data_IF_994616881224
#
_entry.id   IF_994616881224
#
_cell.length_a   1.000
_cell.length_b   1.000
_cell.length_c   1.000
_cell.angle_alpha   90.00
_cell.angle_beta   90.00
_cell.angle_gamma   90.00
#
_symmetry.space_group_name_H-M   'P 1'
#
loop_
_entity.id
_entity.type
_entity.pdbx_description
1 polymer ?
#
# COMPACT_ATOMS: atom_id res chain seq x y z
N UNK A 1 9.67 -9.86 17.60
CA UNK A 1 8.65 -9.14 16.82
C UNK A 1 9.00 -7.91 16.48
N UNK A 2 9.64 -7.16 16.95
CA UNK A 2 10.28 -5.70 16.33
C UNK A 2 11.10 -5.47 15.23
N UNK A 3 11.69 -6.41 14.86
CA UNK A 3 12.99 -6.26 13.96
C UNK A 3 11.95 -6.59 12.66
N UNK A 4 11.29 -7.87 12.38
CA UNK A 4 10.53 -7.90 11.19
C UNK A 4 9.11 -7.02 11.26
N UNK A 5 8.65 -6.77 12.14
CA UNK A 5 7.77 -5.22 11.68
C UNK A 5 8.11 -4.18 11.74
N UNK A 6 9.56 -3.52 11.70
CA UNK A 6 9.89 -2.77 11.40
C UNK A 6 10.90 -2.87 10.22
N UNK A 7 11.48 -4.26 9.27
CA UNK A 7 12.03 -4.30 8.37
C UNK A 7 10.50 -4.36 7.10
N UNK A 8 9.39 -4.56 7.72
CA UNK A 8 7.95 -4.68 6.50
C UNK A 8 7.99 -3.31 6.09
N UNK A 9 7.33 -2.47 7.39
CA UNK A 9 7.52 -1.12 7.53
C UNK A 9 8.41 -0.38 6.79
N UNK A 10 9.64 -0.51 6.62
CA UNK A 10 10.76 0.64 6.36
C UNK A 10 10.85 -0.27 4.88
N UNK A 11 10.52 -1.47 4.53
CA UNK A 11 9.87 -1.68 2.97
C UNK A 11 8.87 -1.13 2.19
N UNK A 12 7.80 -0.78 2.63
CA UNK A 12 6.89 -0.37 2.58
C UNK A 12 6.88 1.11 2.50
N UNK A 13 7.55 1.88 3.19
CA UNK A 13 7.58 3.19 3.01
C UNK A 13 9.01 3.40 1.99
N UNK A 14 9.76 2.40 1.62
CA UNK A 14 10.73 2.60 0.40
C UNK A 14 10.03 2.63 -1.15
N UNK A 15 8.88 1.71 -1.22
CA UNK A 15 7.55 1.20 -2.02
C UNK A 15 6.90 2.54 -2.44
N UNK A 16 5.99 3.06 -1.53
CA UNK A 16 5.70 4.48 -1.53
C UNK A 16 6.41 5.26 -1.43
N UNK A 17 7.47 6.00 -1.10
CA UNK A 17 8.35 6.96 -2.03
C UNK A 17 9.20 6.63 -3.17
N UNK A 18 10.27 5.44 -3.08
CA UNK A 18 10.67 5.64 -4.34
C UNK A 18 10.02 4.86 -6.01
N UNK A 19 8.50 4.06 -5.83
CA UNK A 19 7.92 3.53 -6.81
C UNK A 19 6.89 4.77 -6.93
N UNK A 20 6.09 4.89 -5.75
CA UNK A 20 4.66 5.36 -6.37
C UNK A 20 4.73 6.92 -6.31
N UNK A 21 5.71 7.58 -5.88
CA UNK A 21 5.94 8.86 -5.74
C UNK A 21 6.47 9.84 -7.17
N UNK A 22 7.68 8.56 -7.99
CA UNK A 22 7.45 8.80 -9.16
C UNK A 22 6.57 8.73 -10.25
N UNK A 23 5.71 7.56 -9.84
CA UNK A 23 4.66 7.70 -10.90
C UNK A 23 3.64 8.44 -10.74
N UNK A 24 3.31 9.04 -9.65
CA UNK A 24 2.60 10.42 -9.36
C UNK A 24 2.91 11.40 -10.22
N UNK A 25 4.78 11.81 -9.85
CA UNK A 25 5.12 12.94 -10.98
C UNK A 25 5.05 12.53 -12.32
N UNK A 26 5.19 11.49 -12.76
CA UNK A 26 5.40 11.36 -14.16
C UNK A 26 3.73 11.22 -14.46
N UNK A 27 2.35 10.84 -13.99
CA UNK A 27 1.45 11.41 -14.30
C UNK A 27 0.63 12.56 -14.26
N UNK A 28 1.18 13.39 -13.36
CA UNK A 28 1.01 15.18 -13.26
C UNK A 28 1.48 15.71 -14.08
N UNK A 29 2.83 15.15 -14.68
CA UNK A 29 3.90 16.14 -15.64
C UNK A 29 3.52 15.83 -17.06
N UNK A 30 2.75 14.67 -17.18
CA UNK A 30 2.67 13.98 -18.79
C UNK A 30 1.93 12.26 -18.48
N UNK A 31 2.32 11.70 -19.13
CA UNK A 31 2.08 10.23 -18.61
C UNK A 31 3.28 9.11 -18.82
N UNK A 32 2.93 7.96 -17.51
CA UNK A 32 3.95 7.10 -17.54
C UNK A 32 4.53 6.84 -18.97
N UNK A 33 3.65 6.47 -20.29
CA UNK A 33 4.00 5.77 -21.20
C UNK A 33 5.57 6.73 -22.25
N UNK A 34 4.74 7.79 -22.41
CA UNK A 34 5.68 9.14 -22.59
C UNK A 34 7.18 9.45 -22.31
N UNK A 35 7.31 9.01 -20.63
CA UNK A 35 8.17 8.93 -20.13
C UNK A 35 9.56 8.32 -20.12
N UNK A 36 10.74 8.25 -19.48
CA UNK A 36 11.91 7.95 -19.91
C UNK A 36 12.28 7.50 -18.53
N UNK A 37 13.51 6.44 -18.45
CA UNK A 37 14.28 6.17 -17.55
C UNK A 37 13.84 4.79 -16.51
N UNK A 38 15.03 3.96 -15.75
CA UNK A 38 14.43 2.97 -15.02
C UNK A 38 13.42 2.42 -14.68
N UNK A 39 12.43 3.68 -13.74
CA UNK A 39 11.25 3.18 -12.90
C UNK A 39 9.98 3.37 -13.99
N UNK A 40 10.16 4.59 -15.16
CA UNK A 40 9.39 4.62 -16.33
C UNK A 40 8.56 3.20 -17.18
N UNK A 41 10.05 2.70 -17.51
CA UNK A 41 10.24 1.25 -17.76
C UNK A 41 9.33 0.16 -16.73
N UNK A 42 9.71 -0.08 -15.43
CA UNK A 42 9.45 -0.89 -14.44
C UNK A 42 7.97 -0.53 -14.69
N UNK A 43 6.93 1.12 -14.62
CA UNK A 43 5.72 1.09 -14.78
C UNK A 43 5.44 0.85 -15.96
N UNK A 44 6.46 1.27 -17.00
CA UNK A 44 5.16 0.56 -18.44
C UNK A 44 5.18 -1.05 -18.51
N UNK A 45 6.09 -1.72 -17.72
CA UNK A 45 6.12 -3.45 -17.54
C UNK A 45 4.36 -3.50 -16.70
N UNK A 46 4.34 -3.09 -15.92
CA UNK A 46 3.59 -2.86 -15.35
C UNK A 46 2.14 -2.75 -15.68
N UNK A 47 2.10 -1.85 -16.55
CA UNK A 47 1.36 -1.36 -17.58
C UNK A 47 0.92 -1.96 -18.78
N UNK A 48 1.60 -3.61 -18.69
CA UNK A 48 1.05 -4.42 -19.79
C UNK A 48 0.14 -5.17 -18.82
N UNK A 49 -0.08 -5.48 -17.47
CA UNK A 49 -1.37 -5.80 -16.59
C UNK A 49 -2.25 -5.15 -16.55
N UNK A 50 -2.11 -4.10 -16.65
CA UNK A 50 -3.16 -2.96 -16.21
C UNK A 50 -2.72 -1.12 -16.91
N UNK A 51 -3.23 -1.16 -18.35
CA UNK A 51 -3.04 0.38 -18.29
C UNK A 51 -3.61 1.38 -18.48
N UNK A 52 -4.30 1.59 -17.09
CA UNK A 52 -4.64 2.36 -16.54
C UNK A 52 -2.97 3.48 -15.81
N UNK A 53 -2.18 2.53 -15.65
CA UNK A 53 -1.13 2.46 -15.28
C UNK A 53 -0.08 3.54 -15.93
N UNK A 54 -0.07 3.36 -17.56
CA UNK A 54 0.71 4.05 -18.51
C UNK A 54 -0.34 5.42 -18.82
N UNK A 55 -1.14 5.35 -18.54
CA UNK A 55 -2.53 6.58 -18.83
C UNK A 55 -2.64 7.15 -18.56
N UNK A 56 -2.27 7.44 -16.66
CA UNK A 56 -2.86 8.47 -15.54
C UNK A 56 -4.15 8.11 -15.58
N UNK A 57 -4.84 7.22 -15.60
CA UNK A 57 -6.30 7.12 -14.91
C UNK A 57 -6.18 7.96 -13.76
N UNK A 58 -7.64 8.76 -13.83
CA UNK A 58 -7.46 9.77 -12.66
C UNK A 58 -7.94 9.20 -11.32
N UNK A 59 -8.51 8.14 -11.28
CA UNK A 59 -8.88 7.13 -10.36
C UNK A 59 -7.64 6.70 -9.38
N UNK A 60 -6.91 6.15 -10.02
CA UNK A 60 -5.61 5.50 -9.53
C UNK A 60 -4.10 6.47 -9.46
N UNK A 61 -4.55 7.86 -10.13
CA UNK A 61 -3.57 8.89 -9.81
C UNK A 61 -3.83 9.45 -8.56
N UNK A 62 -5.47 9.80 -8.25
CA UNK A 62 -5.88 10.42 -7.15
C UNK A 62 -5.89 9.49 -5.96
N UNK A 63 -5.83 7.97 -6.15
CA UNK A 63 -5.52 7.10 -5.11
C UNK A 63 -3.81 7.46 -4.41
N UNK A 64 -3.16 7.27 -5.58
CA UNK A 64 -1.59 7.18 -5.38
C UNK A 64 -1.02 8.47 -5.08
N UNK A 65 -1.72 9.59 -4.85
CA UNK A 65 -1.66 11.20 -4.57
C UNK A 65 -1.66 11.21 -3.22
N UNK A 66 -2.94 10.27 -2.27
CA UNK A 66 -2.95 10.25 -1.39
C UNK A 66 -1.74 8.83 -0.95
N UNK A 67 -1.77 7.92 -1.26
CA UNK A 67 -0.85 6.91 -0.88
C UNK A 67 0.38 7.78 -0.40
N UNK A 68 0.92 8.19 -1.71
CA UNK A 68 2.26 8.53 -1.78
C UNK A 68 2.56 9.54 -0.55
N UNK A 69 1.54 10.62 0.06
CA UNK A 69 1.66 11.49 1.23
C UNK A 69 0.76 11.10 2.39
N UNK A 70 0.01 11.01 2.72
CA UNK A 70 -0.16 10.80 3.94
C UNK A 70 -0.24 9.17 4.67
N UNK A 71 0.40 7.62 3.20
CA UNK A 71 0.63 6.90 4.03
C UNK A 71 2.07 6.73 4.50
N UNK A 72 2.53 7.50 3.55
CA UNK A 72 4.29 8.03 3.89
C UNK A 72 4.65 8.84 4.99
N UNK A 73 3.67 9.24 5.33
CA UNK A 73 4.23 10.44 6.68
C UNK A 73 3.83 9.42 7.88
N UNK A 74 2.40 8.83 7.72
CA UNK A 74 2.27 7.84 8.80
C UNK A 74 3.17 6.59 8.58
N UNK A 75 4.02 6.01 8.00
CA UNK A 75 5.05 4.95 8.39
C UNK A 75 5.83 5.19 8.82
N UNK A 76 6.84 6.88 8.68
CA UNK A 76 7.45 7.47 9.03
C UNK A 76 7.31 7.80 10.56
N UNK A 77 5.94 7.96 10.65
CA UNK A 77 5.30 8.41 11.90
C UNK A 77 5.48 7.07 13.15
N UNK A 78 4.58 5.82 12.46
CA UNK A 78 4.78 4.46 12.79
C UNK A 78 6.11 4.41 13.25
N UNK A 79 6.95 3.84 12.21
CA UNK A 79 8.59 3.33 12.21
C UNK A 79 9.08 4.43 13.46
N UNK A 80 8.99 5.54 13.86
CA UNK A 80 9.47 6.27 14.74
C UNK A 80 8.71 6.07 15.91
N UNK A 81 7.10 5.37 16.01
CA UNK A 81 6.65 5.15 17.04
C UNK A 81 7.34 3.47 17.51
N UNK A 82 7.45 2.84 16.34
CA UNK A 82 7.98 1.43 16.99
C UNK A 82 9.32 1.52 17.38
N UNK A 83 10.18 2.32 17.11
CA UNK A 83 11.69 2.99 17.43
C UNK A 83 11.42 3.00 18.56
N UNK A 84 10.85 4.03 19.50
CA UNK A 84 10.59 4.46 20.38
C UNK A 84 9.60 4.15 21.63
N UNK A 85 8.81 3.21 20.60
CA UNK A 85 7.77 2.11 21.89
C UNK A 85 6.99 2.92 22.72
N UNK A 86 6.34 4.54 21.48
CA UNK A 86 5.35 5.36 21.59
C UNK A 86 3.69 4.50 21.82
N UNK A 87 2.94 4.51 22.72
CA UNK A 87 1.44 4.17 22.88
C UNK A 87 0.57 4.37 21.93
N UNK A 88 0.95 5.26 21.14
CA UNK A 88 -0.46 5.46 19.68
C UNK A 88 0.55 4.95 18.59
N UNK A 89 1.48 3.77 18.72
CA UNK A 89 1.73 2.98 17.56
C UNK A 89 0.59 2.18 17.25
N UNK A 90 0.00 1.49 17.83
CA UNK A 90 -1.07 0.51 17.29
C UNK A 90 -1.93 1.45 16.71
N UNK A 91 -2.32 2.45 17.31
CA UNK A 91 -3.60 3.62 16.55
C UNK A 91 -2.78 3.98 14.96
N UNK A 92 -1.10 4.48 14.52
CA UNK A 92 -0.63 4.82 12.92
C UNK A 92 -0.79 3.48 12.67
N UNK A 93 -0.40 2.01 12.83
CA UNK A 93 -0.51 0.87 12.14
C UNK A 93 -1.96 0.18 11.76
N UNK A 94 -3.41 0.76 12.59
CA UNK A 94 -4.17 0.52 12.12
C UNK A 94 -4.87 1.52 10.98
N UNK A 95 -4.45 2.98 11.13
CA UNK A 95 -4.83 3.71 10.65
C UNK A 95 -3.71 3.69 9.09
N UNK A 96 -2.73 3.28 8.78
CA UNK A 96 -1.91 2.87 7.76
C UNK A 96 -2.51 1.84 7.70
N UNK A 97 -2.50 0.80 7.94
CA UNK A 97 -3.09 -0.94 7.13
C UNK A 97 -4.27 -0.40 6.70
N UNK A 98 -5.46 -0.01 7.18
CA UNK A 98 -6.32 0.63 6.51
C UNK A 98 -6.77 1.46 5.24
N UNK A 99 -5.77 2.38 5.18
CA UNK A 99 -5.39 3.21 4.22
C UNK A 99 -5.26 2.20 2.92
N UNK A 100 -4.04 1.56 3.22
CA UNK A 100 -3.28 0.53 2.12
C UNK A 100 -4.41 -0.67 1.46
N UNK A 101 -5.64 -1.49 2.36
CA UNK A 101 -6.69 -1.90 2.18
C UNK A 101 -7.68 -1.38 1.45
N UNK A 102 -8.24 -0.08 1.66
CA UNK A 102 -9.00 1.04 1.06
C UNK A 102 -8.65 1.37 -0.17
N UNK A 103 -7.04 1.45 -0.64
CA UNK A 103 -6.46 2.08 -1.45
C UNK A 103 -6.51 0.82 -2.47
N UNK A 104 -5.86 -0.35 -2.45
CA UNK A 104 -6.21 -1.37 -2.74
C UNK A 104 -7.90 -2.33 -3.42
N UNK A 105 -8.93 -1.65 -2.44
CA UNK A 105 -9.93 -1.96 -2.85
C UNK A 105 -10.35 -1.24 -4.14
N UNK A 106 -10.37 -0.07 -3.91
CA UNK A 106 -10.70 1.61 -4.77
C UNK A 106 -9.98 1.34 -6.37
N UNK A 107 -8.50 0.48 -6.36
CA UNK A 107 -8.25 0.14 -7.39
C UNK A 107 -8.49 -0.58 -8.41
N UNK A 108 -9.42 -1.66 -7.53
CA UNK A 108 -9.53 -2.91 -8.16
C UNK A 108 -11.14 -3.18 -8.80
N UNK A 109 -11.69 -2.92 -7.39
CA UNK A 109 -13.28 -2.78 -7.29
C UNK A 109 -13.96 -1.95 -8.29
N UNK A 110 -13.49 -1.03 -9.01
CA UNK A 110 -14.34 -0.04 -10.07
C UNK A 110 -14.12 -0.90 -11.26
N UNK A 111 -12.76 -1.62 -11.67
CA UNK A 111 -12.82 -2.71 -12.73
C UNK A 111 -13.39 -3.60 -12.77
N UNK A 112 -13.84 -4.47 -11.21
CA UNK A 112 -14.30 -5.99 -11.61
C UNK A 112 -16.07 -5.46 -11.86
N UNK A 113 -16.81 -3.91 -11.70
CA UNK A 113 -17.49 -3.14 -11.90
C UNK A 113 -18.13 -3.48 -13.04
N UNK A 114 -16.79 -2.60 -13.52
CA UNK A 114 -17.03 -2.23 -15.33
C UNK A 114 -16.39 -3.33 -16.20
N UNK A 115 -16.46 -4.83 -15.62
CA UNK A 115 -16.36 -5.78 -16.79
C UNK A 115 -14.53 -5.59 -16.83
N UNK A 116 -13.63 -4.73 -15.93
CA UNK A 116 -12.22 -5.21 -16.23
C UNK A 116 -11.63 -4.78 -17.59
N UNK A 117 -12.21 -3.84 -18.11
CA UNK A 117 -11.47 -3.91 -20.02
C UNK A 117 -10.24 -3.53 -19.80
N UNK A 118 -9.63 -2.75 -18.80
CA UNK A 118 -8.23 -2.34 -18.96
C UNK A 118 -7.47 -3.38 -18.02
N UNK A 119 -7.43 -4.26 -17.36
CA UNK A 119 -6.87 -5.66 -17.13
C UNK A 119 -6.25 -6.90 -17.66
N UNK A 120 -5.42 -6.98 -17.83
CA UNK A 120 -5.24 -8.13 -19.01
C UNK A 120 -4.67 -9.31 -18.11
N UNK A 121 -5.99 -9.79 -18.19
CA UNK A 121 -6.87 -11.51 -17.28
C UNK A 121 -6.33 -13.20 -18.20
N UNK A 122 -5.73 -12.78 -19.29
CA UNK A 122 -5.52 -13.78 -20.23
C UNK A 122 -4.19 -14.20 -20.67
N UNK A 123 -3.27 -13.24 -20.19
CA UNK A 123 -1.55 -13.86 -19.60
C UNK A 123 -1.47 -14.30 -18.44
N UNK A 124 -1.07 -15.62 -18.26
CA UNK A 124 -0.97 -16.47 -16.89
C UNK A 124 0.10 -15.26 -16.35
N UNK A 125 1.71 -14.74 -16.39
CA UNK A 125 2.10 -13.72 -15.70
C UNK A 125 1.18 -12.57 -15.26
N UNK A 126 0.70 -12.12 -16.41
CA UNK A 126 0.18 -10.84 -15.88
C UNK A 126 -0.78 -10.84 -14.51
N UNK A 127 -1.78 -12.14 -15.04
CA UNK A 127 -2.98 -12.75 -14.07
C UNK A 127 -2.27 -12.90 -12.51
N UNK A 128 -1.31 -13.53 -12.45
CA UNK A 128 -1.30 -14.54 -11.32
C UNK A 128 0.21 -13.79 -10.70
N UNK A 129 0.89 -13.50 -11.11
CA UNK A 129 2.19 -12.63 -10.75
C UNK A 129 1.76 -10.91 -10.54
N UNK A 130 1.66 -10.20 -11.69
CA UNK A 130 1.21 -8.93 -11.48
C UNK A 130 0.11 -8.34 -10.72
N UNK A 131 -1.22 -9.09 -11.23
CA UNK A 131 -2.50 -8.71 -10.54
C UNK A 131 -2.29 -9.47 -9.16
N UNK A 132 -2.68 -10.93 -9.37
CA UNK A 132 -2.91 -11.48 -7.90
C UNK A 132 -1.94 -11.61 -6.57
N UNK A 133 -0.42 -11.59 -7.34
CA UNK A 133 0.19 -11.90 -5.91
C UNK A 133 0.77 -10.64 -5.93
N UNK A 134 1.53 -9.56 -6.48
CA UNK A 134 1.60 -8.59 -5.90
C UNK A 134 0.73 -7.79 -5.00
N UNK A 135 -0.24 -7.15 -5.72
CA UNK A 135 -1.37 -6.79 -4.92
C UNK A 135 -1.69 -7.55 -3.83
N UNK A 136 -1.54 -9.05 -3.48
CA UNK A 136 -2.32 -9.96 -2.85
C UNK A 136 -1.22 -9.79 -1.46
N UNK A 137 -0.12 -9.37 -1.54
CA UNK A 137 1.21 -9.01 -0.70
C UNK A 137 0.60 -7.62 -0.12
N UNK A 138 0.04 -6.95 -0.85
CA UNK A 138 -0.69 -5.84 0.01
C UNK A 138 -2.27 -5.39 0.73
N UNK A 139 -2.81 -6.80 0.43
CA UNK A 139 -3.84 -7.30 1.34
C UNK A 139 -3.02 -7.71 2.57
N UNK A 140 -2.65 -9.10 2.30
CA UNK A 140 -2.11 -10.03 3.56
C UNK A 140 -0.72 -9.14 4.38
N UNK A 141 -0.34 -8.23 4.19
CA UNK A 141 0.69 -7.89 5.20
C UNK A 141 -0.52 -6.52 6.14
N UNK A 142 -1.14 -5.87 5.34
CA UNK A 142 -1.84 -4.78 6.33
C UNK A 142 -3.14 -6.04 7.52
N UNK A 143 -3.71 -7.07 6.56
CA UNK A 143 -4.88 -7.52 7.51
C UNK A 143 -3.47 -8.27 8.44
N UNK A 144 -2.82 -8.90 8.17
CA UNK A 144 -2.00 -9.54 9.50
C UNK A 144 -1.74 -8.57 10.61
N UNK A 145 -0.93 -7.26 10.37
CA UNK A 145 -0.82 -6.43 11.29
C UNK A 145 -1.62 -5.17 11.84
N UNK A 146 -3.13 -5.66 11.35
CA UNK A 146 -4.27 -5.74 12.14
C UNK A 146 -4.64 -6.59 12.90
N UNK A 147 -4.52 -7.84 12.90
CA UNK A 147 -4.92 -8.75 13.90
C UNK A 147 -4.07 -8.80 14.57
N UNK A 148 -2.17 -8.29 14.15
CA UNK A 148 -1.50 -8.33 15.38
C UNK A 148 -1.37 -7.23 16.14
N UNK A 149 -2.15 -6.30 15.91
CA UNK A 149 -2.47 -4.71 16.65
C UNK A 149 -3.91 -4.83 17.35
N UNK A 150 -4.85 -5.79 16.93
CA UNK A 150 -5.98 -6.48 17.32
C UNK A 150 -5.68 -7.47 19.10
N UNK A 151 -4.63 -7.97 18.65
CA UNK A 151 -4.39 -9.48 20.03
C UNK A 151 -3.34 -7.99 21.35
N UNK A 152 -2.91 -7.44 20.33
CA UNK A 152 -1.61 -6.44 20.71
C UNK A 152 -2.82 -5.61 22.42
N UNK A 153 -4.03 -4.76 21.43
CA UNK A 153 -4.49 -3.89 22.23
C UNK A 153 -5.43 -4.73 23.38
N UNK A 154 -6.09 -5.90 23.09
CA UNK A 154 -6.79 -6.75 23.89
C UNK A 154 -5.72 -7.15 25.15
N UNK A 155 -4.63 -7.60 25.27
CA UNK A 155 -3.45 -7.91 26.12
C UNK A 155 -3.60 -6.43 27.36
N UNK A 156 -3.36 -5.50 26.55
CA UNK A 156 -3.43 -3.81 27.19
C UNK A 156 -4.48 -3.84 27.71
N UNK A 157 -5.27 -3.78 27.31
CA UNK A 157 -7.14 -3.98 28.26
C UNK A 157 -7.00 -4.66 29.40
N UNK A 158 -6.60 -5.72 29.24
CA UNK A 158 -6.50 -6.48 30.28
C UNK A 158 -5.86 -6.56 31.02
N UNK A 159 -4.74 -5.83 30.91
CA UNK A 159 -3.34 -5.49 31.95
C UNK A 159 -4.03 -4.30 32.53
N UNK A 160 -4.53 -3.17 32.50
CA UNK A 160 -5.12 -2.04 32.92
C UNK A 160 -6.71 -2.71 33.98
N UNK A 161 -7.76 -3.66 33.38
CA UNK A 161 -8.48 -4.71 34.19
C UNK A 161 -7.83 -4.88 35.44
N UNK A 162 -6.88 -5.87 35.12
CA UNK A 162 -6.34 -6.84 36.22
C UNK A 162 -5.36 -5.47 37.18
N UNK A 163 -5.08 -4.56 36.80
CA UNK A 163 -4.32 -3.58 37.99
C UNK A 163 -5.23 -2.42 38.80
N UNK A 164 -6.14 -2.27 38.51
CA UNK A 164 -7.17 -1.71 38.85
C UNK A 164 -8.49 -2.64 39.58
N UNK A 165 -7.92 -4.03 40.10
CA UNK A 165 -8.81 -4.79 41.25
C UNK A 165 -7.60 -4.85 42.22
#
# INVERSE_FOLDING_TARGET
>A
MSVCLFVCLFTCLCLLVLQEGPFVYMSLVGTVQTSKGFLAELWKEYGKADSRWLFSDSNIVSIEILTVVLDSVLAVLLIHAVLRQKYYRHFLQVSLCVCELYGGWMTFCPQWLTGSPHLDTTHWLHLWVYLVFFNGVWVLVPVLLLVQSWFSLKTLHNDVITKNK
#
